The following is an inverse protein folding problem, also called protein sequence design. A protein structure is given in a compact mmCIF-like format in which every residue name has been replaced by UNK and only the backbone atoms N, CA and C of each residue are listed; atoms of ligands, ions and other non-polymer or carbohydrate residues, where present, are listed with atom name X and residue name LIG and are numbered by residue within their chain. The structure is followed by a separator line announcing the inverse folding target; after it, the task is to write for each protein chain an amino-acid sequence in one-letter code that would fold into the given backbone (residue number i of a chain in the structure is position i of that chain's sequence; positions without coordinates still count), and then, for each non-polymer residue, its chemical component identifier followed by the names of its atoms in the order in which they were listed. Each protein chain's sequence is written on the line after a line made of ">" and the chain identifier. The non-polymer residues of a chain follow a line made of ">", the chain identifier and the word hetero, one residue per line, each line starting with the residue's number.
data_IF_153702247434
#
_entry.id   IF_153702247434
#
_cell.length_a   1.000
_cell.length_b   1.000
_cell.length_c   1.000
_cell.angle_alpha   90.00
_cell.angle_beta   90.00
_cell.angle_gamma   90.00
#
_symmetry.space_group_name_H-M   'P 1'
#
loop_
_entity.id
_entity.type
_entity.pdbx_description
1 polymer ?
#
# COMPACT_ATOMS: atom_id res chain seq x y z
N UNK A 1 -25.11 -56.19 -25.20
CA UNK A 1 -25.57 -54.33 -25.11
C UNK A 1 -25.19 -54.50 -24.47
N UNK A 2 -23.69 -53.17 -24.57
CA UNK A 2 -23.07 -52.59 -23.42
C UNK A 2 -23.82 -50.63 -23.57
N UNK A 3 -24.28 -50.39 -22.52
CA UNK A 3 -24.84 -49.57 -22.29
C UNK A 3 -23.59 -48.22 -21.56
N UNK A 4 -23.25 -47.55 -22.71
CA UNK A 4 -22.02 -46.54 -22.19
C UNK A 4 -22.81 -45.67 -21.51
N UNK A 5 -22.49 -45.47 -20.41
CA UNK A 5 -23.24 -43.97 -19.20
C UNK A 5 -22.16 -43.12 -19.48
N UNK A 6 -21.97 -41.77 -20.72
CA UNK A 6 -21.73 -40.32 -20.36
C UNK A 6 -21.58 -39.88 -19.41
N UNK A 7 -20.69 -39.46 -18.13
CA UNK A 7 -20.82 -39.02 -16.97
C UNK A 7 -20.50 -37.47 -17.93
N UNK A 8 -21.68 -36.52 -17.66
CA UNK A 8 -20.91 -35.43 -18.21
C UNK A 8 -20.92 -34.33 -16.59
N UNK A 9 -19.18 -34.09 -16.85
CA UNK A 9 -18.63 -32.97 -15.74
C UNK A 9 -18.97 -32.10 -15.89
N UNK A 10 -20.23 -31.67 -15.49
CA UNK A 10 -20.34 -30.13 -14.95
C UNK A 10 -19.05 -28.91 -14.19
N UNK A 11 -18.53 -28.23 -15.54
CA UNK A 11 -17.31 -27.29 -14.60
C UNK A 11 -18.19 -26.39 -13.98
N UNK A 12 -18.31 -26.20 -12.90
CA UNK A 12 -18.62 -24.61 -12.58
C UNK A 12 -17.58 -23.65 -12.44
N UNK A 13 -17.63 -22.83 -13.47
CA UNK A 13 -17.24 -21.48 -13.49
C UNK A 13 -17.44 -20.60 -12.30
N UNK A 14 -16.35 -20.84 -11.13
CA UNK A 14 -16.72 -19.81 -9.91
C UNK A 14 -16.35 -18.63 -10.27
N UNK A 15 -17.06 -17.10 -10.80
CA UNK A 15 -16.45 -16.23 -11.19
C UNK A 15 -15.87 -15.42 -9.88
N UNK A 16 -14.32 -15.37 -10.09
CA UNK A 16 -13.85 -14.45 -8.42
C UNK A 16 -14.31 -12.67 -8.99
N UNK A 17 -15.32 -12.76 -8.16
CA UNK A 17 -14.79 -10.75 -8.63
C UNK A 17 -14.11 -10.17 -7.75
N UNK A 18 -13.34 -9.38 -8.77
CA UNK A 18 -11.85 -8.97 -8.06
C UNK A 18 -12.86 -7.52 -7.94
N UNK A 19 -12.58 -7.16 -6.71
CA UNK A 19 -12.57 -5.65 -6.43
C UNK A 19 -11.78 -4.57 -6.68
N UNK A 20 -12.58 -3.56 -8.02
CA UNK A 20 -11.16 -2.67 -8.12
C UNK A 20 -10.79 -1.73 -7.42
N UNK A 21 -9.64 -1.23 -6.65
CA UNK A 21 -9.44 -0.32 -5.83
C UNK A 21 -10.22 1.04 -6.34
N UNK A 22 -10.53 1.37 -5.13
CA UNK A 22 -11.45 2.91 -5.20
C UNK A 22 -10.09 3.65 -4.62
N UNK A 23 -9.74 4.97 -5.63
CA UNK A 23 -9.06 5.96 -5.40
C UNK A 23 -9.44 6.53 -4.60
N UNK A 24 -11.06 7.37 -4.37
CA UNK A 24 -11.47 7.82 -3.51
C UNK A 24 -11.81 7.71 -2.33
N UNK A 25 -11.89 6.49 -1.87
CA UNK A 25 -11.85 5.55 -0.59
C UNK A 25 -10.86 6.10 -0.26
N UNK A 26 -9.33 5.63 -0.78
CA UNK A 26 -7.71 5.18 -0.50
C UNK A 26 -7.82 7.08 -0.08
N UNK A 27 -8.26 8.33 -0.93
CA UNK A 27 -8.19 9.52 -0.53
C UNK A 27 -8.60 9.99 0.72
N UNK A 28 -10.09 9.27 0.97
CA UNK A 28 -10.38 9.06 2.34
C UNK A 28 -9.68 8.50 3.69
N UNK A 29 -9.33 7.51 3.38
CA UNK A 29 -8.55 6.73 4.62
C UNK A 29 -6.90 7.36 4.47
N UNK A 30 -6.60 8.05 3.59
CA UNK A 30 -5.07 9.17 3.79
C UNK A 30 -5.75 10.01 4.40
N UNK A 31 -6.39 10.18 5.42
CA UNK A 31 -6.63 11.56 6.52
C UNK A 31 -5.89 10.98 7.47
N UNK A 32 -5.92 9.72 7.99
CA UNK A 32 -5.60 9.00 8.82
C UNK A 32 -4.11 9.44 9.01
N UNK A 33 -3.38 9.47 7.81
CA UNK A 33 -1.95 9.96 7.73
C UNK A 33 -1.17 11.49 7.22
N UNK A 34 -2.29 12.15 7.11
CA UNK A 34 -2.15 13.95 7.29
C UNK A 34 -1.42 14.39 8.47
N UNK A 35 -1.54 13.97 9.41
CA UNK A 35 -0.97 14.46 10.95
C UNK A 35 0.24 14.14 10.44
N UNK A 36 1.17 13.73 9.79
CA UNK A 36 2.17 13.12 9.75
C UNK A 36 3.15 13.18 8.39
N UNK A 37 2.10 13.28 7.03
CA UNK A 37 2.91 12.93 5.59
C UNK A 37 1.92 14.03 4.98
N UNK A 38 2.65 14.15 3.90
CA UNK A 38 1.77 14.63 3.00
C UNK A 38 2.23 14.15 1.20
N UNK A 39 1.47 14.63 0.41
CA UNK A 39 1.79 14.38 -1.24
C UNK A 39 1.39 15.28 -1.93
N UNK A 40 1.24 15.08 -3.19
CA UNK A 40 1.37 16.26 -3.91
C UNK A 40 2.30 17.34 -4.54
N UNK A 41 2.37 17.75 -5.04
CA UNK A 41 3.51 19.11 -5.68
C UNK A 41 4.40 19.83 -4.65
N UNK A 42 3.22 20.34 -3.52
CA UNK A 42 3.58 21.13 -2.34
C UNK A 42 3.81 19.93 -1.02
N UNK A 43 3.96 18.98 -1.88
CA UNK A 43 4.51 18.38 -0.41
C UNK A 43 5.87 18.03 -0.13
N UNK A 44 6.39 18.79 1.69
CA UNK A 44 7.21 18.37 2.22
C UNK A 44 7.42 17.66 4.02
N UNK A 45 8.54 16.96 4.10
CA UNK A 45 8.74 16.33 4.92
C UNK A 45 8.02 16.75 6.35
N UNK A 46 7.51 16.27 6.95
CA UNK A 46 6.79 16.44 8.21
C UNK A 46 7.25 15.55 9.36
N UNK A 47 6.18 15.51 10.36
CA UNK A 47 6.58 14.41 11.22
C UNK A 47 7.33 13.00 10.96
N UNK A 48 6.63 12.43 9.56
CA UNK A 48 6.81 11.34 8.77
C UNK A 48 7.45 12.09 7.25
N UNK A 49 8.05 11.65 6.32
CA UNK A 49 8.97 11.75 5.08
C UNK A 49 7.31 12.13 3.77
N UNK A 50 7.22 13.18 3.26
CA UNK A 50 6.68 13.04 1.85
C UNK A 50 6.57 11.83 1.46
N UNK A 51 5.34 11.58 1.23
CA UNK A 51 5.18 10.03 0.15
C UNK A 51 4.81 10.48 -1.41
N UNK A 52 5.14 11.09 -1.71
CA UNK A 52 5.52 11.27 -3.35
C UNK A 52 6.43 10.10 -3.68
N UNK A 53 6.23 9.58 -5.13
CA UNK A 53 6.95 8.71 -5.65
C UNK A 53 7.30 7.06 -5.08
N UNK A 54 6.20 7.17 -4.01
CA UNK A 54 5.91 5.80 -3.05
C UNK A 54 6.38 4.59 -3.63
N UNK A 55 5.36 4.64 -4.91
CA UNK A 55 5.99 2.88 -5.88
C UNK A 55 7.44 2.60 -6.39
N UNK A 56 7.95 1.75 -5.79
CA UNK A 56 9.31 1.58 -6.14
C UNK A 56 9.97 2.43 -5.70
N UNK A 57 9.92 3.39 -4.43
CA UNK A 57 11.12 4.02 -3.65
C UNK A 57 11.51 2.94 -2.57
N UNK A 58 12.68 3.04 -2.45
CA UNK A 58 13.30 2.09 -1.14
C UNK A 58 12.83 2.89 0.58
N UNK A 59 12.87 2.12 0.73
CA UNK A 59 12.38 2.47 1.90
C UNK A 59 13.19 3.34 2.97
N UNK A 60 13.55 4.59 3.46
CA UNK A 60 14.09 5.29 4.29
C UNK A 60 15.34 6.07 3.42
N UNK A 61 14.75 6.43 1.90
CA UNK A 61 15.15 7.08 1.09
C UNK A 61 15.00 8.76 1.22
N UNK A 62 13.87 9.17 1.18
CA UNK A 62 13.70 10.36 0.87
C UNK A 62 14.30 11.30 1.53
N UNK A 63 14.65 12.35 0.91
CA UNK A 63 15.81 13.41 1.38
C UNK A 63 15.77 14.20 2.37
N UNK A 64 16.16 14.59 3.09
CA UNK A 64 16.23 15.26 3.77
C UNK A 64 15.41 14.50 5.25
N UNK A 65 15.30 13.73 5.53
CA UNK A 65 14.38 12.83 6.70
C UNK A 65 15.01 12.37 6.97
N UNK A 66 15.05 12.42 8.51
CA UNK A 66 15.40 11.47 9.16
C UNK A 66 14.89 10.83 9.99
N UNK A 67 14.98 9.28 9.68
CA UNK A 67 14.78 7.94 9.40
C UNK A 67 15.06 7.44 10.49
N UNK A 68 14.13 6.22 11.61
CA UNK A 68 15.08 5.10 12.09
C UNK A 68 16.15 4.49 11.16
N UNK A 69 17.30 3.49 11.92
CA UNK A 69 18.34 2.65 11.49
C UNK A 69 17.39 1.49 10.62
N UNK A 70 16.49 1.10 11.70
CA UNK A 70 15.57 -0.31 11.33
C UNK A 70 15.32 0.36 9.99
N UNK A 71 14.46 1.41 9.68
CA UNK A 71 13.38 1.86 8.40
C UNK A 71 14.99 1.97 7.06
N UNK A 72 16.05 2.84 7.33
CA UNK A 72 16.84 2.16 6.57
C UNK A 72 17.43 1.65 6.10
N UNK A 73 17.41 0.21 7.02
CA UNK A 73 18.23 -1.21 6.88
C UNK A 73 17.34 -1.91 6.36
N UNK A 74 16.10 -1.75 6.45
CA UNK A 74 14.57 -2.44 6.42
C UNK A 74 14.75 -3.80 4.69
N UNK A 75 15.35 -2.66 4.00
CA UNK A 75 15.46 -3.26 2.31
C UNK A 75 14.18 -3.40 1.74
N UNK A 76 13.44 -2.67 2.36
CA UNK A 76 11.89 -2.80 1.56
C UNK A 76 12.16 -1.87 -0.23
N UNK A 77 11.69 -2.66 -0.59
CA UNK A 77 10.81 -1.25 -1.95
C UNK A 77 9.26 -1.18 -1.64
N UNK A 78 8.91 -0.28 -2.15
CA UNK A 78 7.93 -0.21 -2.06
C UNK A 78 6.55 -0.35 -3.11
N UNK A 79 6.00 -1.38 -3.22
CA UNK A 79 5.27 -1.72 -3.91
C UNK A 79 3.53 -2.30 -3.63
N UNK A 80 2.42 -2.27 -3.56
CA UNK A 80 1.10 -2.62 -2.97
C UNK A 80 1.37 -4.10 -1.91
N UNK A 81 2.12 -4.79 -2.62
CA UNK A 81 2.48 -5.77 -1.57
C UNK A 81 2.91 -5.61 -0.38
N UNK A 82 4.01 -5.05 -0.60
CA UNK A 82 4.97 -4.73 0.98
C UNK A 82 4.39 -3.72 1.45
N UNK A 83 3.43 -2.86 0.78
CA UNK A 83 3.14 -1.79 1.93
C UNK A 83 1.90 -2.17 2.08
N UNK A 84 1.25 -3.04 2.19
CA UNK A 84 -0.48 -3.87 2.73
C UNK A 84 0.06 -4.60 4.12
N UNK A 85 1.49 -5.12 3.53
CA UNK A 85 2.29 -6.04 4.85
C UNK A 85 2.83 -5.07 5.84
N UNK A 86 3.12 -3.46 5.43
CA UNK A 86 4.04 -3.03 6.35
C UNK A 86 2.57 -2.16 7.26
N UNK A 87 1.76 -1.70 6.84
CA UNK A 87 0.93 -0.91 7.06
C UNK A 87 -0.45 -1.52 7.78
N UNK A 88 -0.49 -2.91 8.14
CA UNK A 88 -0.74 -4.11 8.65
C UNK A 88 -0.63 -3.50 10.60
N UNK A 89 0.94 -3.82 10.62
CA UNK A 89 1.50 -3.11 11.82
C UNK A 89 2.92 -3.03 11.73
N UNK A 90 3.02 -1.67 11.44
CA UNK A 90 4.28 -0.57 10.96
C UNK A 90 5.42 -1.53 12.11
N UNK A 91 5.02 -1.53 13.71
CA UNK A 91 6.11 -2.02 14.43
C UNK A 91 6.15 -3.41 14.45
N UNK A 92 5.77 -3.90 13.93
CA UNK A 92 5.75 -5.63 13.30
C UNK A 92 6.69 -5.54 12.49
N UNK A 93 6.34 -5.05 11.44
CA UNK A 93 7.24 -4.90 9.74
C UNK A 93 8.78 -4.28 10.18
N UNK A 94 8.86 -3.14 10.79
CA UNK A 94 9.71 -2.40 11.26
C UNK A 94 10.43 -2.38 12.90
N UNK A 95 10.99 -3.39 13.29
CA UNK A 95 11.12 -2.82 14.72
C UNK A 95 11.57 -1.81 15.17
N UNK A 96 11.77 -0.96 15.55
CA UNK A 96 12.06 0.79 15.98
C UNK A 96 11.74 1.49 15.14
N UNK A 97 10.88 1.43 14.38
CA UNK A 97 10.39 2.60 13.03
C UNK A 97 9.85 3.78 14.07
N UNK A 98 10.07 4.61 13.71
CA UNK A 98 9.87 5.99 13.99
C UNK A 98 8.16 6.69 13.96
N UNK A 99 7.66 5.91 13.18
CA UNK A 99 6.24 5.68 13.00
C UNK A 99 5.16 4.95 13.68
N UNK A 100 4.56 5.57 14.41
CA UNK A 100 3.58 5.87 15.61
C UNK A 100 2.14 5.76 14.66
N UNK A 101 1.91 4.60 14.65
CA UNK A 101 0.57 4.14 14.00
C UNK A 101 0.12 2.94 13.99
N UNK A 102 -1.50 2.93 14.33
CA UNK A 102 -1.72 1.23 14.91
C UNK A 102 -1.81 0.49 13.66
N UNK A 103 -1.60 1.40 12.60
CA UNK A 103 -2.09 -0.05 11.52
C UNK A 103 -3.54 0.18 10.71
N UNK A 104 -3.40 -0.26 9.90
CA UNK A 104 -4.77 -0.19 9.01
C UNK A 104 -4.65 -2.02 8.22
N UNK A 105 -5.69 -2.92 9.17
CA UNK A 105 -5.85 -4.39 9.08
C UNK A 105 -6.89 -4.43 7.85
N UNK A 106 -7.33 -3.77 7.48
CA UNK A 106 -8.39 -4.25 6.33
C UNK A 106 -8.07 -3.80 5.07
N UNK A 107 -7.98 -5.14 4.41
CA UNK A 107 -7.40 -5.11 3.14
C UNK A 107 -7.38 -4.72 1.76
N UNK A 108 -9.18 -4.53 2.10
CA UNK A 108 -9.56 -3.20 0.90
C UNK A 108 -9.36 -1.75 1.15
N UNK A 109 -9.29 -1.00 2.69
CA UNK A 109 -9.10 -0.36 2.65
C UNK A 109 -7.30 0.11 2.38
N UNK A 110 -6.45 -0.66 2.89
CA UNK A 110 -5.22 -0.81 2.47
C UNK A 110 -4.82 -0.62 1.46
N UNK A 111 -5.86 -1.44 0.37
CA UNK A 111 -5.39 -1.46 -1.25
C UNK A 111 -5.95 -0.05 -1.90
N UNK A 112 -6.66 0.23 -1.13
CA UNK A 112 -7.97 1.71 -2.12
C UNK A 112 -6.76 2.71 -1.40
N UNK A 113 -6.24 3.19 -0.62
CA UNK A 113 -4.92 3.99 0.10
C UNK A 113 -3.67 3.61 -0.40
N UNK A 114 -3.39 2.48 -1.22
CA UNK A 114 -2.52 2.38 -2.04
C UNK A 114 -2.46 3.17 -3.34
N UNK A 115 -3.66 2.64 -3.90
CA UNK A 115 -4.08 3.61 -5.21
C UNK A 115 -3.84 4.68 -5.83
N UNK A 116 -4.18 5.10 -4.57
CA UNK A 116 -4.24 7.04 -3.97
C UNK A 116 -2.81 6.83 -4.29
N UNK A 117 -1.88 6.68 -3.43
CA UNK A 117 -0.79 7.02 -2.98
C UNK A 117 0.06 7.09 -4.10
N UNK A 118 -0.22 5.79 -5.04
CA UNK A 118 0.59 5.37 -6.11
C UNK A 118 0.65 6.32 -7.35
N UNK A 119 -0.57 7.53 -7.21
CA UNK A 119 -0.88 8.00 -8.31
C UNK A 119 0.05 8.94 -8.47
N UNK A 120 0.85 9.33 -7.58
CA UNK A 120 1.79 10.35 -7.37
C UNK A 120 2.83 10.21 -7.82
N UNK A 121 3.68 10.77 -8.49
CA UNK A 121 4.96 10.37 -9.15
C UNK A 121 5.93 11.27 -7.79
N UNK A 122 7.15 11.23 -8.15
CA UNK A 122 8.36 11.53 -7.45
C UNK A 122 8.50 13.19 -7.18
N UNK A 123 7.62 14.00 -8.43
CA UNK A 123 7.49 15.46 -8.14
C UNK A 123 5.99 15.87 -7.39
N UNK A 124 5.00 14.69 -7.04
CA UNK A 124 4.11 15.41 -6.83
C UNK A 124 2.98 14.90 -8.06
N UNK A 125 3.31 14.94 -9.08
CA UNK A 125 2.17 15.01 -9.84
C UNK A 125 1.14 13.85 -10.30
N UNK A 126 0.17 13.99 -10.39
CA UNK A 126 -0.75 12.72 -10.71
C UNK A 126 -0.31 12.13 -12.25
N UNK A 127 0.25 10.96 -12.33
CA UNK A 127 0.16 10.19 -13.63
C UNK A 127 -1.31 9.76 -14.06
#
# INVERSE_FOLDING_TARGET
>A
MKSIFAAAILVTATIQVVHAQDVAAGEQSFKKCLPCHSVGEDAKNKVGPALNGLDGRHSGSMPDYSYSESNKNSGITWSEATFKDYIKDPRARIPNTKMIFPGIKNETESGDLWAYLKQFDASGKKK
#
